data_IF_463278169555
#
_entry.id   IF_463278169555
#
_cell.length_a   1.000
_cell.length_b   1.000
_cell.length_c   1.000
_cell.angle_alpha   90.00
_cell.angle_beta   90.00
_cell.angle_gamma   90.00
#
_symmetry.space_group_name_H-M   'P 1'
#
loop_
_entity.id
_entity.type
_entity.pdbx_description
1 polymer ?
#
# COMPACT_ATOMS: atom_id res chain seq x y z
N UNK A 1 31.46 -5.50 20.09
CA UNK A 1 31.47 -6.87 19.30
C UNK A 1 30.17 -7.75 19.08
N UNK A 2 29.36 -7.33 17.77
CA UNK A 2 28.00 -7.90 17.53
C UNK A 2 27.71 -7.58 16.10
N UNK A 3 27.86 -8.78 15.52
CA UNK A 3 27.88 -9.26 14.18
C UNK A 3 26.56 -9.01 13.36
N UNK A 4 26.51 -8.11 12.58
CA UNK A 4 25.16 -7.97 11.70
C UNK A 4 24.96 -8.99 10.53
N UNK A 5 24.41 -9.94 10.78
CA UNK A 5 24.51 -10.84 9.73
C UNK A 5 23.06 -10.51 8.50
N UNK A 6 24.28 -9.51 7.03
CA UNK A 6 23.53 -9.39 6.33
C UNK A 6 23.04 -11.05 5.06
N UNK A 7 21.87 -11.49 5.13
CA UNK A 7 21.70 -12.45 4.48
C UNK A 7 21.40 -12.10 3.17
N UNK A 8 22.35 -12.13 2.29
CA UNK A 8 22.43 -12.33 0.93
C UNK A 8 21.73 -13.46 0.10
N UNK A 9 21.08 -12.97 -0.64
CA UNK A 9 20.60 -13.90 -1.66
C UNK A 9 21.31 -14.33 -2.91
N UNK A 10 21.89 -15.39 -2.26
CA UNK A 10 22.66 -16.39 -3.48
C UNK A 10 21.49 -17.04 -4.91
N UNK A 11 22.18 -16.22 -5.75
CA UNK A 11 21.59 -16.83 -7.18
C UNK A 11 22.61 -18.19 -7.14
N UNK A 12 22.21 -19.27 -7.21
CA UNK A 12 22.66 -20.76 -7.48
C UNK A 12 22.57 -21.10 -9.27
N UNK A 13 23.98 -20.49 -9.72
CA UNK A 13 24.03 -21.18 -11.14
C UNK A 13 24.12 -22.56 -10.94
N UNK A 14 23.09 -23.56 -12.23
CA UNK A 14 23.28 -24.60 -11.87
C UNK A 14 24.18 -25.07 -13.17
N UNK A 15 25.15 -25.47 -13.22
CA UNK A 15 26.18 -25.88 -14.98
C UNK A 15 25.86 -27.23 -14.99
N UNK A 16 24.97 -27.43 -15.71
CA UNK A 16 24.80 -29.33 -16.91
C UNK A 16 25.70 -29.15 -18.13
N UNK A 17 26.78 -30.44 -17.52
CA UNK A 17 27.64 -30.50 -18.56
C UNK A 17 26.36 -30.88 -19.92
N UNK A 18 26.65 -31.21 -20.78
CA UNK A 18 26.31 -31.60 -22.17
C UNK A 18 27.48 -32.67 -22.58
N UNK A 19 26.17 -33.70 -23.26
CA UNK A 19 26.97 -34.33 -23.84
C UNK A 19 25.36 -34.92 -25.15
N UNK A 20 25.87 -34.66 -25.92
CA UNK A 20 24.58 -34.57 -27.25
C UNK A 20 23.29 -35.30 -27.08
N UNK A 21 22.58 -34.38 -27.72
CA UNK A 21 21.30 -35.08 -28.12
C UNK A 21 19.97 -35.05 -27.94
N UNK A 22 18.72 -34.54 -28.07
CA UNK A 22 17.64 -34.44 -28.04
C UNK A 22 17.41 -33.38 -26.71
N UNK A 23 16.34 -32.18 -28.03
CA UNK A 23 15.59 -30.91 -27.12
C UNK A 23 15.04 -31.45 -25.27
N UNK A 24 15.64 -30.81 -24.55
CA UNK A 24 14.84 -30.57 -23.82
C UNK A 24 14.52 -29.09 -22.84
N UNK A 25 13.49 -29.02 -23.04
CA UNK A 25 12.80 -27.70 -22.71
C UNK A 25 12.88 -27.37 -20.81
N UNK A 26 13.64 -26.56 -20.32
CA UNK A 26 13.33 -26.73 -18.67
C UNK A 26 12.97 -25.42 -18.86
N UNK A 27 11.77 -25.61 -17.82
CA UNK A 27 10.77 -24.53 -17.20
C UNK A 27 11.19 -24.59 -15.40
N UNK A 28 11.63 -23.13 -14.96
CA UNK A 28 11.53 -22.87 -13.67
C UNK A 28 10.93 -22.03 -13.35
N UNK A 29 9.96 -22.75 -12.52
CA UNK A 29 9.11 -22.32 -11.52
C UNK A 29 9.31 -21.71 -10.08
N UNK A 30 9.14 -20.71 -9.88
CA UNK A 30 9.75 -19.74 -8.68
C UNK A 30 8.78 -20.22 -7.69
N UNK A 31 9.48 -20.05 -6.45
CA UNK A 31 9.52 -20.62 -5.02
C UNK A 31 8.50 -20.17 -4.36
N UNK A 32 7.31 -20.74 -3.90
CA UNK A 32 7.02 -20.64 -1.77
C UNK A 32 7.50 -21.47 -1.50
N UNK A 33 8.37 -22.18 -0.41
CA UNK A 33 9.08 -22.58 0.60
C UNK A 33 9.08 -24.02 0.77
N UNK A 34 8.53 -24.77 -0.93
CA UNK A 34 9.13 -26.18 -0.87
C UNK A 34 9.05 -26.54 -2.32
N UNK A 35 11.02 -27.14 -2.40
CA UNK A 35 11.29 -27.48 -3.40
C UNK A 35 10.96 -28.68 -4.55
N UNK A 36 9.94 -28.87 -5.30
CA UNK A 36 9.86 -30.06 -5.84
C UNK A 36 10.11 -29.91 -7.02
N UNK A 37 11.82 -30.74 -7.50
CA UNK A 37 12.22 -30.84 -8.91
C UNK A 37 11.29 -31.84 -9.43
N UNK A 38 10.97 -32.10 -10.62
CA UNK A 38 10.14 -32.90 -11.63
C UNK A 38 11.36 -32.47 -12.72
N UNK A 39 11.72 -34.13 -13.03
CA UNK A 39 12.24 -34.09 -14.80
C UNK A 39 10.55 -34.77 -15.67
N UNK A 40 10.40 -34.19 -16.35
CA UNK A 40 9.30 -34.92 -17.22
C UNK A 40 10.18 -35.38 -18.63
N UNK A 41 9.52 -37.02 -18.61
CA UNK A 41 10.08 -37.33 -19.46
C UNK A 41 9.04 -37.15 -20.67
N UNK A 42 9.00 -37.31 -21.82
CA UNK A 42 7.79 -37.31 -22.90
C UNK A 42 7.54 -38.76 -23.41
N UNK A 43 6.87 -39.22 -22.70
CA UNK A 43 6.04 -40.55 -22.78
C UNK A 43 4.85 -40.47 -21.91
N UNK A 44 3.88 -40.67 -23.00
CA UNK A 44 2.65 -40.45 -22.72
C UNK A 44 1.80 -41.53 -21.31
N UNK A 45 1.76 -40.68 -20.23
CA UNK A 45 0.19 -40.96 -19.31
C UNK A 45 0.03 -39.97 -18.54
N UNK A 46 -0.95 -38.73 -18.80
CA UNK A 46 -1.39 -38.07 -17.64
C UNK A 46 -2.46 -38.54 -17.18
N UNK A 47 -1.64 -39.15 -15.62
CA UNK A 47 -2.26 -39.45 -14.24
C UNK A 47 -2.12 -38.02 -13.98
N UNK A 48 -3.88 -37.33 -13.83
CA UNK A 48 -3.95 -35.95 -13.14
C UNK A 48 -3.94 -36.74 -11.76
N UNK A 49 -2.69 -36.00 -11.42
CA UNK A 49 -2.67 -35.75 -9.47
C UNK A 49 -3.31 -34.62 -9.02
N UNK A 50 -4.55 -34.52 -9.05
CA UNK A 50 -5.24 -33.60 -8.00
C UNK A 50 -4.38 -33.24 -6.36
N UNK A 51 -3.67 -31.94 -6.73
CA UNK A 51 -2.99 -32.08 -5.19
C UNK A 51 -4.64 -32.13 -4.34
N UNK A 52 -4.06 -33.00 -3.36
CA UNK A 52 -5.01 -32.55 -2.40
C UNK A 52 -5.13 -31.36 -1.53
N UNK A 53 -5.28 -30.40 -1.67
CA UNK A 53 -4.89 -28.92 -0.69
C UNK A 53 -5.53 -29.55 0.58
N UNK A 54 -5.04 -29.42 1.59
CA UNK A 54 -4.97 -29.88 3.17
C UNK A 54 -5.42 -28.70 3.18
N UNK A 55 -6.90 -28.81 4.27
CA UNK A 55 -8.07 -27.65 4.51
C UNK A 55 -6.81 -26.63 5.53
N UNK A 56 -5.48 -26.37 5.89
CA UNK A 56 -5.21 -25.72 6.25
C UNK A 56 -3.86 -24.90 5.11
N UNK A 57 -3.92 -25.42 3.99
CA UNK A 57 -3.47 -24.26 2.69
C UNK A 57 -4.60 -23.40 2.25
N UNK A 58 -5.96 -23.90 2.20
CA UNK A 58 -7.12 -23.12 1.47
C UNK A 58 -7.48 -21.95 2.88
N UNK A 59 -7.46 -22.56 3.75
CA UNK A 59 -7.43 -21.28 5.39
C UNK A 59 -6.29 -20.06 4.67
N UNK A 60 -5.20 -20.22 4.85
CA UNK A 60 -3.83 -19.42 4.91
C UNK A 60 -3.90 -18.68 3.14
N UNK A 61 -4.73 -19.58 1.99
CA UNK A 61 -5.12 -18.48 0.63
C UNK A 61 -6.43 -17.71 1.68
N UNK A 62 -7.20 -18.11 1.74
CA UNK A 62 -8.28 -16.97 2.08
C UNK A 62 -8.10 -15.71 3.40
N UNK A 63 -6.83 -16.22 3.96
CA UNK A 63 -6.48 -15.07 4.73
C UNK A 63 -5.99 -14.07 4.10
N UNK A 64 -4.91 -14.92 3.23
CA UNK A 64 -3.83 -13.44 2.22
C UNK A 64 -5.01 -13.05 1.59
N UNK A 65 -5.92 -13.57 1.00
CA UNK A 65 -6.57 -12.68 -0.04
C UNK A 65 -7.87 -11.77 0.53
N UNK A 66 -8.06 -12.11 1.64
CA UNK A 66 -8.79 -10.82 3.18
C UNK A 66 -8.12 -9.92 3.20
N UNK A 67 -6.87 -10.28 3.29
CA UNK A 67 -5.97 -9.28 3.87
C UNK A 67 -5.52 -8.41 2.93
N UNK A 68 -5.21 -8.51 1.53
CA UNK A 68 -5.05 -7.85 0.13
C UNK A 68 -6.03 -6.80 0.42
N UNK A 69 -7.37 -7.39 -0.06
CA UNK A 69 -8.51 -6.49 -0.09
C UNK A 69 -8.32 -5.22 1.44
N UNK A 70 -8.67 -5.96 2.41
CA UNK A 70 -8.11 -4.93 3.73
C UNK A 70 -7.24 -4.14 3.82
N UNK A 71 -6.39 -4.37 2.89
CA UNK A 71 -5.05 -3.11 2.86
C UNK A 71 -5.40 -2.37 1.66
N UNK A 72 -6.55 -2.75 0.70
CA UNK A 72 -6.70 -1.78 -0.50
C UNK A 72 -7.55 -1.00 -0.21
N UNK A 73 -8.98 -1.69 0.57
CA UNK A 73 -9.77 -0.52 1.07
C UNK A 73 -8.94 0.46 2.35
N UNK A 74 -8.23 -0.35 2.95
CA UNK A 74 -7.28 0.76 3.79
C UNK A 74 -7.05 1.91 3.34
N UNK A 75 -5.78 1.84 1.91
CA UNK A 75 -5.80 2.78 1.16
C UNK A 75 -6.43 3.50 0.11
N UNK A 76 -7.85 3.36 0.12
CA UNK A 76 -8.67 4.02 -0.05
C UNK A 76 -9.50 5.02 0.95
N UNK A 77 -9.95 4.55 2.00
CA UNK A 77 -10.45 4.73 3.09
C UNK A 77 -9.90 4.01 4.27
N UNK A 78 -8.92 4.72 5.52
CA UNK A 78 -8.53 3.70 6.33
C UNK A 78 -9.52 3.52 7.38
N UNK A 79 -10.58 4.14 7.44
CA UNK A 79 -11.58 3.31 8.52
C UNK A 79 -12.63 2.07 7.53
N UNK A 80 -13.00 1.92 6.85
CA UNK A 80 -13.28 1.05 5.87
C UNK A 80 -12.33 0.18 5.66
N UNK A 81 -11.24 0.22 5.08
CA UNK A 81 -10.34 -0.60 5.71
C UNK A 81 -9.85 -1.93 6.53
N UNK A 82 -10.13 -0.91 7.55
CA UNK A 82 -9.79 -1.41 9.01
C UNK A 82 -11.24 -2.14 9.81
N UNK A 83 -12.69 -1.57 9.31
CA UNK A 83 -13.59 -2.22 9.34
C UNK A 83 -13.89 -3.66 8.97
N UNK A 84 -13.35 -3.65 7.43
CA UNK A 84 -13.39 -4.76 6.75
C UNK A 84 -12.76 -6.00 7.60
N UNK A 85 -11.34 -5.29 8.01
CA UNK A 85 -10.42 -6.51 8.18
C UNK A 85 -11.31 -7.42 9.68
N UNK A 86 -12.20 -6.31 10.80
CA UNK A 86 -12.31 -6.60 11.60
C UNK A 86 -13.62 -7.29 11.47
N UNK A 87 -14.20 -7.25 10.53
CA UNK A 87 -15.32 -8.04 10.23
C UNK A 87 -15.32 -9.11 9.61
N UNK A 88 -13.73 -9.81 9.08
CA UNK A 88 -13.10 -10.98 8.59
C UNK A 88 -12.33 -11.50 9.64
N UNK A 89 -12.62 -11.30 10.88
CA UNK A 89 -11.51 -11.76 12.08
C UNK A 89 -9.95 -11.83 12.02
N UNK A 90 -9.62 -10.56 11.11
CA UNK A 90 -7.72 -10.76 10.72
C UNK A 90 -7.65 -9.62 11.08
N UNK A 91 -8.50 -8.78 11.64
CA UNK A 91 -8.11 -7.62 12.95
C UNK A 91 -8.99 -7.29 14.25
N UNK A 92 -8.41 -7.09 15.51
CA UNK A 92 -9.31 -6.90 16.04
C UNK A 92 -9.55 -5.23 16.49
N UNK A 93 -10.45 -4.71 16.66
CA UNK A 93 -11.06 -3.19 17.19
C UNK A 93 -10.76 -2.60 18.14
N UNK A 94 -9.06 -2.83 18.52
CA UNK A 94 -8.58 -2.57 19.53
C UNK A 94 -7.34 -1.31 19.10
N UNK A 95 -6.99 -0.30 19.77
CA UNK A 95 -5.69 0.64 19.41
C UNK A 95 -4.59 -0.26 19.28
N UNK A 96 -3.97 -1.25 20.18
CA UNK A 96 -2.85 -1.88 20.03
C UNK A 96 -2.84 -2.82 19.15
N UNK A 97 -3.99 -3.41 18.31
CA UNK A 97 -4.08 -4.45 17.04
C UNK A 97 -3.91 -3.46 15.60
N UNK A 98 -4.79 -2.51 15.70
CA UNK A 98 -4.52 -1.33 14.59
C UNK A 98 -3.20 -0.81 14.12
N UNK A 99 -2.57 -0.46 15.60
CA UNK A 99 -1.24 0.50 15.44
C UNK A 99 -0.17 -1.04 15.16
N UNK A 100 0.01 -2.23 15.47
CA UNK A 100 0.81 -3.38 15.05
C UNK A 100 0.35 -3.21 13.43
N UNK A 101 -0.99 -3.56 13.08
CA UNK A 101 -1.43 -3.84 11.51
C UNK A 101 -0.63 -2.58 10.56
N UNK A 102 -0.34 -1.58 11.15
CA UNK A 102 -0.29 -0.17 10.32
C UNK A 102 1.30 -0.36 10.52
N UNK A 103 1.94 -0.19 11.59
CA UNK A 103 3.34 -0.67 11.66
C UNK A 103 4.03 -1.59 11.09
N UNK A 104 3.52 -2.84 11.32
CA UNK A 104 4.60 -4.17 10.43
C UNK A 104 3.37 -4.05 9.20
N UNK A 105 2.65 -4.14 8.59
CA UNK A 105 2.16 -4.47 7.04
C UNK A 105 2.88 -3.52 6.32
N UNK A 106 3.52 -4.39 5.17
CA UNK A 106 3.70 -3.41 4.14
C UNK A 106 2.72 -3.41 2.87
N UNK A 107 2.95 -2.20 2.30
CA UNK A 107 1.94 -1.84 0.78
C UNK A 107 0.64 -0.92 1.50
N UNK A 108 0.94 -0.40 2.87
CA UNK A 108 0.00 0.53 2.82
C UNK A 108 0.68 1.96 2.98
N UNK A 109 -0.52 2.49 2.18
CA UNK A 109 -0.52 4.22 1.42
C UNK A 109 0.30 4.70 2.84
N UNK A 110 0.88 5.93 2.39
CA UNK A 110 1.61 6.44 3.93
C UNK A 110 0.74 7.70 3.94
N UNK A 111 -0.18 7.83 3.11
CA UNK A 111 -0.71 9.41 3.54
C UNK A 111 -2.15 8.65 4.11
N UNK A 112 -2.82 7.80 3.81
CA UNK A 112 -3.60 7.10 4.29
C UNK A 112 -3.01 6.70 5.85
N UNK A 113 -2.30 6.67 6.22
CA UNK A 113 -1.71 6.44 7.51
C UNK A 113 -1.94 7.21 8.30
N UNK A 114 -0.84 8.18 7.80
CA UNK A 114 -0.73 10.03 8.42
C UNK A 114 -2.15 10.35 8.64
N UNK A 115 -3.25 10.15 7.88
CA UNK A 115 -4.41 11.02 8.17
C UNK A 115 -5.05 10.00 9.31
N UNK A 116 -4.89 8.84 9.41
CA UNK A 116 -5.43 7.70 10.10
C UNK A 116 -4.97 8.23 12.01
N UNK A 117 -4.24 8.34 11.54
CA UNK A 117 -2.81 9.00 13.07
C UNK A 117 -3.39 10.08 13.65
N UNK A 118 -3.54 11.55 12.77
CA UNK A 118 -3.74 12.59 12.93
C UNK A 118 -5.38 12.83 13.54
N UNK A 119 -6.28 11.88 13.07
CA UNK A 119 -7.65 11.92 13.43
C UNK A 119 -7.42 12.12 15.49
N UNK A 120 -8.95 13.20 15.69
CA UNK A 120 -8.95 13.02 16.78
C UNK A 120 -9.83 12.67 17.89
N UNK A 121 -10.17 11.61 16.98
CA UNK A 121 -11.55 10.42 17.62
C UNK A 121 -10.27 9.88 18.94
N UNK A 122 -11.24 9.88 20.26
CA UNK A 122 -10.40 9.03 20.95
C UNK A 122 -9.82 7.37 20.65
N UNK A 123 -10.20 6.75 20.36
CA UNK A 123 -9.88 5.47 19.82
C UNK A 123 -8.51 5.73 18.70
N UNK A 124 -8.76 6.83 18.12
CA UNK A 124 -7.84 7.29 16.71
C UNK A 124 -6.56 7.70 17.89
N UNK A 125 -6.80 8.59 18.97
CA UNK A 125 -5.67 9.04 19.74
C UNK A 125 -4.76 7.77 20.21
N UNK A 126 -5.58 6.94 21.09
CA UNK A 126 -5.07 5.51 21.34
C UNK A 126 -4.43 5.03 20.42
N UNK A 127 -4.71 4.97 19.27
CA UNK A 127 -4.00 4.15 18.15
C UNK A 127 -2.93 4.81 17.74
N UNK A 128 -2.88 6.10 17.93
CA UNK A 128 -1.55 7.24 17.56
C UNK A 128 -0.84 6.46 18.90
N UNK A 129 -0.91 6.69 20.56
CA UNK A 129 0.11 6.31 20.97
C UNK A 129 0.65 4.73 21.17
N UNK A 130 -0.31 3.91 20.64
CA UNK A 130 0.20 2.69 21.02
C UNK A 130 0.85 2.58 19.45
N UNK A 131 0.65 3.29 18.75
CA UNK A 131 1.81 3.01 17.34
C UNK A 131 3.10 3.92 17.43
N UNK A 132 2.83 4.65 18.14
CA UNK A 132 4.16 5.45 18.45
C UNK A 132 5.24 4.46 19.90
N UNK A 133 4.64 4.16 20.43
CA UNK A 133 5.22 3.26 21.38
C UNK A 133 5.49 1.41 20.66
N UNK A 134 5.61 1.58 19.38
CA UNK A 134 6.31 0.50 18.95
C UNK A 134 7.42 1.11 18.05
N UNK A 135 7.35 2.13 18.10
CA UNK A 135 9.14 2.99 17.75
C UNK A 135 9.93 2.86 19.09
N UNK A 136 11.56 2.33 19.04
CA UNK A 136 12.69 2.31 19.72
C UNK A 136 13.23 3.40 18.72
N UNK A 137 13.77 4.58 20.11
CA UNK A 137 14.08 5.80 20.29
C UNK A 137 15.19 5.71 21.03
N UNK A 138 15.90 4.55 21.72
CA UNK A 138 17.12 4.64 23.00
C UNK A 138 18.10 4.72 22.19
N UNK A 139 18.84 5.86 22.72
CA UNK A 139 20.24 5.98 22.39
C UNK A 139 20.17 6.57 21.09
N UNK A 140 19.16 7.13 20.37
CA UNK A 140 19.17 7.98 19.21
C UNK A 140 19.01 9.54 19.35
N UNK A 141 19.46 10.38 18.74
CA UNK A 141 19.32 11.99 19.02
C UNK A 141 18.15 12.22 18.27
N UNK A 142 17.83 13.64 18.56
CA UNK A 142 16.42 13.78 18.52
C UNK A 142 15.76 14.27 17.15
N UNK A 143 17.20 14.27 16.17
CA UNK A 143 16.91 14.34 14.61
C UNK A 143 17.25 12.68 14.15
N UNK A 144 17.78 12.18 14.47
CA UNK A 144 17.66 10.37 14.44
C UNK A 144 16.22 9.61 14.11
N UNK A 145 15.41 10.03 15.47
CA UNK A 145 14.25 9.52 16.00
C UNK A 145 13.09 10.28 15.64
N UNK A 146 13.47 11.31 14.85
CA UNK A 146 12.24 12.34 14.18
C UNK A 146 12.33 11.87 12.83
N UNK A 147 14.03 11.60 12.13
CA UNK A 147 13.73 10.62 10.71
C UNK A 147 13.23 9.17 10.39
N UNK A 148 13.20 8.35 11.65
CA UNK A 148 12.81 7.19 12.26
C UNK A 148 11.05 7.15 11.83
N UNK A 149 10.66 8.11 13.40
CA UNK A 149 9.50 8.15 13.10
C UNK A 149 8.40 8.40 11.56
N UNK A 150 9.05 10.14 11.09
CA UNK A 150 8.52 10.11 10.26
C UNK A 150 8.47 9.36 8.81
N UNK A 151 9.47 8.27 8.99
CA UNK A 151 9.78 7.36 7.33
C UNK A 151 8.48 6.07 7.85
N UNK A 152 7.82 6.98 8.40
CA UNK A 152 6.39 5.53 8.67
C UNK A 152 5.86 5.68 7.75
N UNK A 153 5.22 7.43 8.00
CA UNK A 153 4.07 8.17 7.17
C UNK A 153 4.06 9.44 6.86
N UNK A 154 3.40 9.64 6.18
CA UNK A 154 3.15 10.78 5.48
C UNK A 154 2.55 11.90 6.34
N UNK A 155 3.03 13.00 7.24
CA UNK A 155 2.53 14.36 7.58
C UNK A 155 1.32 14.95 7.04
N UNK A 156 0.36 14.74 7.46
CA UNK A 156 -0.94 15.94 6.74
C UNK A 156 -0.20 16.96 6.87
N UNK A 157 -1.60 17.89 6.41
CA UNK A 157 -1.35 19.08 6.08
C UNK A 157 -2.15 20.01 6.58
N UNK A 158 -2.40 19.58 8.07
CA UNK A 158 -3.41 19.72 8.82
C UNK A 158 -2.57 19.88 10.30
N UNK A 159 -2.07 21.34 10.37
CA UNK A 159 -1.49 21.63 11.80
C UNK A 159 -1.67 21.15 13.20
N UNK A 160 -3.57 21.23 13.44
CA UNK A 160 -3.62 20.09 14.62
C UNK A 160 -3.17 18.72 14.53
N UNK A 161 -3.42 18.22 13.60
CA UNK A 161 -2.97 17.17 13.30
C UNK A 161 -1.38 16.47 13.79
N UNK A 162 -0.89 17.21 12.86
CA UNK A 162 0.67 17.56 13.30
C UNK A 162 0.90 17.57 15.05
N UNK A 163 0.21 18.92 15.57
CA UNK A 163 0.37 18.90 16.61
C UNK A 163 0.44 17.46 17.59
N UNK A 164 -0.82 17.12 17.97
CA UNK A 164 -0.93 15.68 18.52
C UNK A 164 0.09 14.47 18.08
N UNK A 165 0.42 14.11 16.52
CA UNK A 165 1.57 13.44 16.44
C UNK A 165 2.67 14.11 16.97
N UNK A 166 3.01 15.28 16.84
CA UNK A 166 4.38 15.57 17.87
C UNK A 166 4.68 15.85 19.14
N UNK A 167 3.22 15.67 20.25
CA UNK A 167 3.08 15.51 20.88
C UNK A 167 3.41 14.07 21.45
N UNK A 168 2.50 13.26 21.15
CA UNK A 168 2.95 12.00 21.14
C UNK A 168 3.74 11.03 21.00
N UNK A 169 4.87 11.71 19.97
CA UNK A 169 6.08 11.32 19.62
C UNK A 169 7.37 12.23 20.82
N UNK A 170 6.94 13.22 21.16
CA UNK A 170 8.02 13.81 22.65
C UNK A 170 7.88 13.00 23.58
N UNK A 171 6.54 12.48 23.74
CA UNK A 171 6.35 11.39 24.56
C UNK A 171 7.09 10.69 24.85
N UNK A 172 6.91 9.74 23.65
CA UNK A 172 7.74 8.64 23.41
C UNK A 172 9.53 8.94 23.69
N UNK A 173 9.87 9.83 22.89
CA UNK A 173 11.22 10.27 22.97
C UNK A 173 11.52 10.26 24.41
N UNK A 174 11.32 10.84 25.09
CA UNK A 174 11.47 11.73 26.68
C UNK A 174 11.54 9.89 27.40
N UNK A 175 10.24 9.45 27.18
CA UNK A 175 9.89 7.78 27.88
C UNK A 175 11.41 6.92 27.41
N UNK A 176 12.20 6.98 26.41
CA UNK A 176 13.07 6.25 25.71
C UNK A 176 14.53 6.99 26.16
N UNK A 177 14.40 8.06 26.36
CA UNK A 177 15.69 9.46 26.51
C UNK A 177 15.79 10.18 27.84
N UNK A 178 15.10 9.85 29.25
CA UNK A 178 14.65 10.30 30.06
C UNK A 178 15.72 11.08 30.70
N UNK A 179 16.89 11.79 30.64
CA UNK A 179 18.05 12.59 30.57
C UNK A 179 18.33 13.65 29.62
N UNK A 180 17.74 13.40 28.35
CA UNK A 180 17.95 14.04 27.34
C UNK A 180 17.85 15.78 27.52
N UNK A 181 16.45 16.10 27.82
CA UNK A 181 15.76 17.44 28.08
C UNK A 181 15.24 17.42 29.67
N UNK A 182 14.84 18.33 30.26
CA UNK A 182 14.21 18.55 31.43
C UNK A 182 12.77 18.30 31.13
N UNK A 183 11.92 18.70 30.49
CA UNK A 183 10.73 18.68 30.21
C UNK A 183 10.13 17.53 29.15
N UNK A 184 9.22 16.89 28.30
CA UNK A 184 8.60 16.78 27.66
C UNK A 184 8.07 17.94 26.43
N UNK A 185 7.87 19.10 27.10
CA UNK A 185 7.60 20.42 26.49
C UNK A 185 8.16 20.53 25.76
N UNK A 186 9.92 20.76 26.47
CA UNK A 186 11.01 21.00 25.57
C UNK A 186 11.57 20.63 24.39
N UNK A 187 11.11 18.78 24.10
CA UNK A 187 11.37 17.98 23.13
C UNK A 187 10.09 18.27 22.20
N UNK A 188 9.38 18.45 22.63
CA UNK A 188 7.91 18.85 21.46
C UNK A 188 8.31 20.01 21.14
N UNK A 189 8.40 21.44 21.51
CA UNK A 189 8.51 22.64 20.88
C UNK A 189 9.59 22.44 19.60
N UNK A 190 11.01 21.60 20.76
CA UNK A 190 12.23 21.65 19.60
C UNK A 190 12.15 20.67 18.19
N UNK A 191 10.75 19.35 18.50
CA UNK A 191 10.78 18.82 16.94
C UNK A 191 10.07 19.41 16.16
N UNK A 192 9.37 20.72 16.72
CA UNK A 192 8.65 21.53 15.39
C UNK A 192 9.49 22.13 14.97
N UNK A 193 10.24 22.80 15.40
CA UNK A 193 11.37 24.09 15.88
C UNK A 193 12.65 23.23 13.85
N UNK A 194 12.46 22.02 14.75
CA UNK A 194 13.70 21.08 13.38
C UNK A 194 12.57 20.86 12.13
N UNK A 195 10.99 20.73 12.61
CA UNK A 195 10.51 20.41 11.13
C UNK A 195 10.10 21.63 10.34
N UNK A 196 9.90 22.78 11.27
CA UNK A 196 10.03 23.37 10.80
C UNK A 196 11.58 24.28 9.84
N UNK A 197 12.28 24.20 10.27
CA UNK A 197 14.12 24.64 10.29
C UNK A 197 13.80 23.76 8.24
N UNK A 198 13.92 22.40 8.49
CA UNK A 198 13.81 21.34 7.59
C UNK A 198 13.01 22.43 6.11
N UNK A 199 11.77 22.29 6.61
CA UNK A 199 11.16 23.35 5.53
C UNK A 199 11.38 24.77 4.96
N UNK A 200 12.40 25.48 5.84
CA UNK A 200 12.84 26.64 5.36
C UNK A 200 14.02 26.77 4.91
N UNK A 201 15.08 25.54 5.00
CA UNK A 201 16.02 25.45 4.49
C UNK A 201 15.85 24.80 2.92
N UNK A 202 15.02 23.58 3.07
CA UNK A 202 14.99 22.76 2.07
C UNK A 202 13.79 23.03 0.81
N UNK A 203 13.02 24.22 1.16
CA UNK A 203 11.64 24.57 0.31
C UNK A 203 12.26 25.00 -0.95
N UNK A 204 12.06 25.17 -1.52
CA UNK A 204 13.32 26.35 -3.02
C UNK A 204 12.14 27.60 -2.58
N UNK A 205 10.96 27.74 -2.62
CA UNK A 205 10.28 29.07 -2.56
C UNK A 205 10.49 29.68 -1.21
N UNK A 206 11.05 29.25 0.22
CA UNK A 206 11.44 30.12 1.28
C UNK A 206 12.96 30.81 0.72
N UNK A 207 12.70 32.20 0.53
CA UNK A 207 14.26 32.69 -0.30
C UNK A 207 14.74 33.55 1.51
N UNK A 208 14.14 33.80 2.09
CA UNK A 208 14.97 33.53 3.67
C UNK A 208 15.58 32.84 4.30
N UNK A 209 16.44 31.83 4.30
CA UNK A 209 16.66 30.44 5.05
C UNK A 209 17.36 31.47 6.30
N UNK A 210 17.05 30.27 7.40
CA UNK A 210 17.57 30.27 8.59
C UNK A 210 18.58 30.08 8.78
N UNK A 211 19.77 31.30 9.34
CA UNK A 211 21.11 30.23 9.74
C UNK A 211 21.42 29.84 11.21
N UNK A 212 22.49 29.33 11.73
CA UNK A 212 22.63 29.11 12.76
C UNK A 212 22.35 29.94 13.91
N UNK A 213 22.57 31.40 14.04
CA UNK A 213 22.31 31.98 14.65
C UNK A 213 20.79 32.39 15.16
N UNK A 214 19.71 32.21 14.23
CA UNK A 214 18.59 32.92 14.09
C UNK A 214 17.93 31.25 14.42
N UNK A 215 18.25 30.01 14.14
CA UNK A 215 17.87 28.72 14.99
C UNK A 215 18.03 28.86 16.42
N UNK A 216 19.54 29.35 16.86
CA UNK A 216 19.46 29.76 18.19
C UNK A 216 18.42 31.04 18.89
N UNK A 217 17.88 31.67 18.21
CA UNK A 217 17.34 32.63 18.51
C UNK A 217 16.16 31.88 18.70
N UNK A 218 15.76 31.39 17.69
CA UNK A 218 14.21 30.95 17.41
C UNK A 218 14.08 29.74 18.97
N UNK A 219 15.07 29.58 19.36
CA UNK A 219 14.76 28.33 20.87
C UNK A 219 15.24 28.42 21.54
N UNK A 220 15.30 29.52 22.04
CA UNK A 220 15.84 30.68 23.09
C UNK A 220 14.90 30.43 24.18
N UNK A 221 15.38 29.77 25.68
CA UNK A 221 14.59 29.95 26.71
C UNK A 221 13.44 28.34 26.83
N UNK A 222 13.71 27.53 26.13
CA UNK A 222 12.29 26.63 25.63
C UNK A 222 12.76 25.34 26.67
N UNK A 223 13.86 25.44 26.88
CA UNK A 223 14.16 24.32 28.22
C UNK A 223 13.50 24.80 29.82
N UNK A 224 12.30 24.85 29.92
CA UNK A 224 11.80 25.45 31.67
C UNK A 224 12.25 26.95 31.70
N UNK A 225 12.52 27.53 30.39
CA UNK A 225 13.14 29.15 30.86
C UNK A 225 14.80 29.52 30.20
N UNK A 226 15.59 28.14 30.31
CA UNK A 226 16.50 28.00 30.24
C UNK A 226 17.31 27.81 28.63
N UNK A 227 18.36 28.38 28.00
CA UNK A 227 18.79 28.21 26.67
C UNK A 227 19.44 26.45 26.92
N UNK A 228 19.36 25.58 25.85
CA UNK A 228 19.66 24.48 25.44
C UNK A 228 21.27 24.44 24.97
N UNK A 229 22.05 23.68 25.36
CA UNK A 229 23.71 23.51 24.71
C UNK A 229 23.39 24.20 23.40
N UNK A 230 24.85 25.28 23.44
CA UNK A 230 24.99 25.37 21.87
C UNK A 230 25.27 24.40 20.83
N UNK A 231 26.74 23.62 21.64
CA UNK A 231 26.69 22.23 20.63
C UNK A 231 25.47 21.38 20.34
N UNK A 232 24.53 21.15 21.19
CA UNK A 232 23.40 20.39 21.05
C UNK A 232 22.67 20.95 19.15
N UNK A 233 22.04 22.48 19.57
CA UNK A 233 21.06 23.18 19.04
C UNK A 233 22.78 22.95 17.54
N UNK A 234 24.07 23.37 17.29
CA UNK A 234 24.45 23.18 16.15
C UNK A 234 24.53 21.77 15.57
N UNK A 235 24.80 20.41 16.61
CA UNK A 235 24.67 19.26 15.79
C UNK A 235 23.31 19.28 14.64
N UNK A 236 22.24 19.41 15.80
CA UNK A 236 20.53 19.28 14.96
C UNK A 236 21.14 19.98 14.04
N UNK A 237 21.30 21.81 13.63
CA UNK A 237 20.84 22.14 12.77
C UNK A 237 21.62 21.52 11.86
N UNK A 238 23.11 21.31 12.02
CA UNK A 238 23.85 21.00 10.87
C UNK A 238 23.16 19.65 10.36
N UNK A 239 22.50 18.65 10.85
CA UNK A 239 21.99 17.47 10.87
C UNK A 239 20.79 17.70 9.73
N UNK A 240 20.10 18.67 9.87
CA UNK A 240 19.29 18.54 8.68
C UNK A 240 19.63 19.63 7.78
N UNK A 241 20.42 20.55 7.68
CA UNK A 241 21.37 20.99 6.80
C UNK A 241 21.68 20.52 5.36
N UNK A 242 22.26 19.44 6.18
CA UNK A 242 23.39 18.30 5.05
C UNK A 242 22.27 17.26 4.78
N UNK A 243 21.11 16.73 5.50
CA UNK A 243 20.12 16.29 4.94
C UNK A 243 19.12 16.58 5.04
N UNK A 244 17.90 16.94 4.27
CA UNK A 244 16.44 16.93 4.54
C UNK A 244 16.12 15.79 5.33
N UNK A 245 14.87 15.97 5.56
CA UNK A 245 13.28 15.15 5.91
C UNK A 245 13.03 14.06 4.69
N UNK A 246 13.42 13.02 4.16
CA UNK A 246 12.70 12.16 3.55
C UNK A 246 11.12 12.09 3.49
N UNK A 247 10.64 12.44 2.31
CA UNK A 247 9.09 12.18 2.16
C UNK A 247 9.12 10.73 1.99
N UNK A 248 8.22 9.98 2.83
CA UNK A 248 8.39 8.43 2.22
C UNK A 248 7.28 8.28 1.37
N UNK A 249 7.85 7.63 0.01
CA UNK A 249 7.10 7.20 -1.27
C UNK A 249 5.67 6.46 -0.83
N UNK A 250 4.52 6.81 -1.38
CA UNK A 250 3.70 6.37 -0.94
C UNK A 250 3.66 4.68 -1.80
N UNK A 251 4.38 3.64 -1.19
CA UNK A 251 4.30 2.43 -1.62
C UNK A 251 3.18 1.58 -1.72
N UNK A 252 1.96 2.22 -0.80
CA UNK A 252 0.60 1.44 -1.21
C UNK A 252 -0.12 1.85 -2.03
N UNK A 253 0.76 2.75 -3.19
CA UNK A 253 0.09 3.11 -4.45
C UNK A 253 1.08 2.82 -5.46
N UNK A 254 2.18 2.11 -4.90
CA UNK A 254 2.64 1.39 -6.31
C UNK A 254 2.41 0.41 -7.21
N UNK A 255 1.03 0.76 -7.99
CA UNK A 255 0.30 -0.22 -8.70
C UNK A 255 1.25 -1.12 -9.65
N UNK A 256 2.50 -1.36 -10.08
CA UNK A 256 3.58 -1.87 -10.37
C UNK A 256 3.35 -3.27 -9.83
N UNK A 257 3.52 -3.18 -8.76
CA UNK A 257 3.44 -4.27 -7.28
C UNK A 257 2.15 -5.31 -7.76
N UNK A 258 0.90 -4.58 -7.58
CA UNK A 258 -0.40 -5.09 -7.77
C UNK A 258 -0.63 -6.01 -9.41
N UNK A 259 0.18 -5.08 -10.18
CA UNK A 259 0.34 -5.46 -11.59
C UNK A 259 1.24 -6.63 -12.15
N UNK A 260 1.98 -7.43 -11.61
CA UNK A 260 2.98 -8.26 -11.58
C UNK A 260 2.96 -9.35 -12.04
N UNK A 261 1.45 -9.63 -11.62
CA UNK A 261 0.80 -11.01 -12.16
C UNK A 261 -0.72 -11.23 -12.13
N UNK A 262 -0.99 -10.92 -12.82
CA UNK A 262 -2.60 -10.01 -13.30
C UNK A 262 -3.01 -11.34 -13.89
N UNK A 263 -4.42 -12.04 -12.99
CA UNK A 263 -5.39 -12.85 -13.51
C UNK A 263 -5.27 -13.16 -15.36
N UNK A 264 -5.78 -11.83 -15.66
CA UNK A 264 -5.70 -11.58 -17.10
C UNK A 264 -5.69 -9.94 -17.18
N UNK A 265 -5.14 -9.48 -18.56
CA UNK A 265 -4.93 -8.75 -18.87
C UNK A 265 -4.77 -8.19 -20.58
N UNK A 266 -5.49 -7.24 -21.39
CA UNK A 266 -5.54 -7.57 -22.47
C UNK A 266 -6.21 -6.16 -23.24
N UNK A 267 -6.40 -5.48 -24.40
CA UNK A 267 -7.09 -4.28 -24.76
C UNK A 267 -8.87 -4.44 -24.87
N UNK A 268 -9.73 -4.09 -24.03
CA UNK A 268 -10.80 -3.95 -24.52
C UNK A 268 -11.68 -2.77 -25.30
N UNK A 269 -12.28 -2.63 -25.90
CA UNK A 269 -13.08 -1.49 -26.35
C UNK A 269 -13.79 -0.81 -24.87
N UNK A 270 -13.92 0.18 -24.43
CA UNK A 270 -15.22 0.42 -23.38
C UNK A 270 -16.28 1.55 -23.69
N UNK A 271 -17.29 0.73 -23.57
CA UNK A 271 -18.41 2.33 -23.85
C UNK A 271 -18.38 3.65 -22.66
N UNK A 272 -17.99 4.74 -23.04
CA UNK A 272 -18.35 6.06 -22.45
C UNK A 272 -19.93 5.89 -21.85
N UNK A 273 -19.71 6.54 -20.18
CA UNK A 273 -21.27 6.94 -19.38
C UNK A 273 -22.11 7.61 -20.11
N UNK A 274 -21.10 8.92 -20.13
CA UNK A 274 -22.07 10.27 -20.33
C UNK A 274 -22.10 10.21 -22.34
N UNK A 275 -21.15 10.06 -22.97
CA UNK A 275 -20.85 9.97 -24.37
C UNK A 275 -20.81 8.79 -24.65
N UNK A 276 -21.53 8.18 -25.18
CA UNK A 276 -21.73 6.74 -25.20
C UNK A 276 -20.86 6.18 -26.77
N UNK A 277 -19.36 6.56 -26.78
CA UNK A 277 -18.26 6.75 -27.59
C UNK A 277 -17.84 5.38 -27.04
N UNK A 278 -17.62 4.48 -28.04
CA UNK A 278 -16.39 3.19 -27.66
C UNK A 278 -15.13 3.61 -27.41
N UNK A 279 -14.28 3.78 -26.77
CA UNK A 279 -12.73 3.62 -26.76
C UNK A 279 -12.16 2.85 -26.02
N UNK A 280 -10.77 1.94 -26.76
CA UNK A 280 -9.65 0.95 -26.40
C UNK A 280 -9.00 1.66 -25.10
N UNK A 281 -9.26 1.08 -24.47
CA UNK A 281 -8.22 0.55 -23.37
C UNK A 281 -7.74 -0.48 -23.03
N UNK A 282 -6.63 -0.60 -21.94
CA UNK A 282 -5.74 -1.54 -21.80
C UNK A 282 -6.51 -2.08 -20.45
N UNK A 283 -6.99 -3.32 -19.89
CA UNK A 283 -7.13 -4.11 -19.00
C UNK A 283 -6.49 -4.82 -18.62
N UNK A 284 -6.55 -4.64 -16.94
CA UNK A 284 -5.71 -5.82 -15.98
C UNK A 284 -6.99 -6.16 -15.08
N UNK A 285 -6.94 -7.19 -15.12
CA UNK A 285 -7.90 -7.92 -14.28
C UNK A 285 -6.60 -8.62 -12.80
N UNK A 286 -6.83 -8.24 -11.52
CA UNK A 286 -5.70 -8.56 -10.78
C UNK A 286 -6.67 -8.10 -9.32
N UNK A 287 -6.96 -9.02 -8.11
CA UNK A 287 -7.09 -8.67 -7.00
C UNK A 287 -8.32 -8.69 -6.92
N UNK A 288 -9.34 -9.07 -7.58
CA UNK A 288 -11.05 -8.65 -7.39
C UNK A 288 -11.72 -7.12 -7.75
N UNK A 289 -10.32 -7.28 -8.42
CA UNK A 289 -10.98 -5.51 -9.59
C UNK A 289 -10.48 -5.50 -11.07
N UNK A 290 -10.77 -4.92 -11.69
CA UNK A 290 -10.99 -4.54 -13.10
C UNK A 290 -10.58 -2.66 -13.32
N UNK A 291 -9.26 -3.18 -13.92
CA UNK A 291 -8.33 -1.60 -13.45
C UNK A 291 -8.23 -1.62 -15.32
N UNK A 292 -8.77 -0.37 -15.47
CA UNK A 292 -8.09 0.24 -16.91
C UNK A 292 -7.39 1.82 -17.24
N UNK A 293 -6.67 1.31 -18.51
CA UNK A 293 -5.86 2.32 -18.52
C UNK A 293 -5.89 2.75 -20.03
N UNK A 294 -4.95 3.90 -20.58
CA UNK A 294 -5.08 4.37 -22.22
C UNK A 294 -4.52 3.76 -22.57
N UNK A 295 -3.24 3.56 -21.92
CA UNK A 295 -1.91 3.31 -22.73
C UNK A 295 -1.15 2.15 -21.28
N UNK A 296 -0.31 0.93 -22.37
CA UNK A 296 -0.07 -0.50 -21.22
C UNK A 296 0.92 0.69 -20.65
N UNK A 297 1.92 1.45 -20.94
CA UNK A 297 2.97 1.99 -19.83
C UNK A 297 2.49 3.50 -19.29
N UNK A 298 1.31 3.04 -18.84
CA UNK A 298 0.58 4.08 -17.92
C UNK A 298 0.95 3.72 -16.66
N UNK A 299 1.76 4.67 -16.05
CA UNK A 299 1.86 4.03 -13.85
C UNK A 299 0.51 4.10 -13.55
N UNK A 300 -0.66 4.88 -13.78
CA UNK A 300 -2.15 5.36 -12.68
C UNK A 300 -3.24 5.05 -13.75
N UNK A 301 -3.84 3.98 -13.44
CA UNK A 301 -5.25 3.65 -13.78
C UNK A 301 -5.97 5.11 -14.06
N UNK A 302 -7.15 5.02 -15.47
CA UNK A 302 -7.70 5.82 -15.60
C UNK A 302 -8.81 5.25 -15.28
N UNK A 303 -9.48 4.40 -14.30
CA UNK A 303 -10.20 4.01 -13.22
C UNK A 303 -10.15 2.41 -12.84
N UNK A 304 -11.19 2.69 -11.65
CA UNK A 304 -10.96 0.98 -11.64
C UNK A 304 -12.38 0.56 -11.12
N UNK A 305 -12.70 -0.39 -11.40
CA UNK A 305 -14.35 -1.36 -11.19
C UNK A 305 -14.01 -2.74 -10.06
N UNK A 306 -14.10 -2.41 -8.87
CA UNK A 306 -14.66 -3.26 -7.85
C UNK A 306 -15.14 -4.27 -8.48
N UNK A 307 -14.90 -5.73 -8.54
CA UNK A 307 -16.02 -7.31 -9.07
C UNK A 307 -16.86 -7.52 -7.83
N UNK A 308 -16.95 -6.33 -6.56
CA UNK A 308 -17.48 -6.97 -5.93
C UNK A 308 -19.17 -6.96 -5.87
N UNK A 309 -20.03 -7.92 -6.01
CA UNK A 309 -21.41 -7.21 -6.12
C UNK A 309 -21.75 -7.58 -7.66
N UNK A 310 -20.71 -8.02 -8.65
CA UNK A 310 -20.81 -7.64 -10.27
C UNK A 310 -21.08 -8.83 -10.45
N UNK A 311 -22.60 -8.77 -11.49
CA UNK A 311 -22.53 -10.02 -12.57
C UNK A 311 -21.58 -9.60 -14.06
N UNK A 312 -21.37 -10.75 -14.63
CA UNK A 312 -20.07 -10.96 -16.17
C UNK A 312 -21.87 -11.46 -16.82
N UNK A 313 -22.00 -10.78 -18.24
CA UNK A 313 -22.68 -11.54 -18.99
C UNK A 313 -22.33 -11.62 -20.40
N UNK A 314 -22.48 -12.30 -21.67
CA UNK A 314 -22.65 -11.62 -23.01
C UNK A 314 -23.36 -11.04 -22.96
N UNK A 315 -23.25 -10.11 -23.87
CA UNK A 315 -24.48 -9.42 -24.89
C UNK A 315 -24.39 -8.79 -26.02
N UNK A 316 -25.36 -8.90 -26.52
CA UNK A 316 -25.91 -8.09 -27.91
C UNK A 316 -25.93 -6.64 -28.18
N UNK A 317 -24.99 -6.05 -28.51
CA UNK A 317 -24.99 -4.73 -29.05
C UNK A 317 -24.92 -4.13 -29.95
N UNK A 318 -26.11 -3.57 -31.04
CA UNK A 318 -26.27 -3.10 -32.72
C UNK A 318 -24.68 -2.34 -33.01
N UNK A 319 -23.96 -1.85 -32.00
CA UNK A 319 -22.70 -1.00 -32.51
C UNK A 319 -21.31 -1.69 -32.33
N UNK A 320 -21.45 -2.68 -31.86
CA UNK A 320 -20.59 -3.25 -31.20
C UNK A 320 -20.61 -5.19 -31.47
N UNK A 321 -19.20 -5.98 -31.84
CA UNK A 321 -19.82 -6.91 -31.52
C UNK A 321 -18.93 -7.86 -30.20
N UNK A 322 -19.42 -8.91 -29.88
CA UNK A 322 -18.31 -9.60 -28.73
C UNK A 322 -18.12 -8.80 -27.59
N UNK A 323 -19.36 -8.03 -27.32
CA UNK A 323 -20.02 -7.35 -26.13
C UNK A 323 -20.46 -8.39 -24.86
N UNK A 324 -19.28 -7.91 -23.85
CA UNK A 324 -19.93 -8.43 -22.45
C UNK A 324 -20.09 -6.80 -21.33
N UNK A 325 -21.21 -7.27 -20.41
CA UNK A 325 -21.55 -6.28 -19.88
C UNK A 325 -21.82 -6.87 -18.44
N UNK A 326 -20.85 -6.07 -17.21
CA UNK A 326 -20.96 -5.82 -15.95
C UNK A 326 -21.86 -5.13 -15.24
N UNK A 327 -22.25 -6.10 -14.30
CA UNK A 327 -23.68 -5.10 -14.01
C UNK A 327 -23.99 -5.21 -12.63
N UNK A 328 -24.64 -4.54 -11.62
CA UNK A 328 -24.80 -4.57 -10.10
C UNK A 328 -25.55 -5.93 -9.81
N UNK A 329 -25.55 -6.71 -9.04
CA UNK A 329 -26.59 -7.73 -8.94
C UNK A 329 -27.99 -7.20 -8.03
N UNK A 330 -27.78 -6.38 -7.24
CA UNK A 330 -28.36 -5.32 -6.59
C UNK A 330 -29.38 -4.66 -7.32
N UNK A 331 -29.13 -4.28 -8.61
CA UNK A 331 -29.40 -3.28 -8.95
C UNK A 331 -28.87 -1.99 -8.88
N UNK A 332 -27.83 -1.68 -7.80
CA UNK A 332 -27.84 -0.33 -7.27
C UNK A 332 -26.32 -0.29 -8.34
N UNK A 333 -25.72 0.92 -8.24
CA UNK A 333 -24.57 1.94 -9.12
C UNK A 333 -23.27 0.90 -8.60
N UNK A 334 -22.51 0.61 -9.28
CA UNK A 334 -21.55 -0.04 -9.45
C UNK A 334 -20.46 1.19 -9.00
N UNK A 335 -19.64 0.27 -7.28
CA UNK A 335 -18.50 1.31 -6.47
C UNK A 335 -17.42 1.75 -7.70
N UNK A 336 -17.56 2.10 -8.72
CA UNK A 336 -16.37 2.33 -9.01
C UNK A 336 -15.67 3.66 -9.45
N UNK A 337 -14.10 3.73 -9.21
CA UNK A 337 -13.62 5.05 -9.07
C UNK A 337 -12.98 5.46 -10.52
N UNK A 338 -12.54 6.77 -10.86
CA UNK A 338 -12.13 7.27 -11.77
C UNK A 338 -11.14 8.15 -11.34
N UNK A 339 -9.85 8.13 -11.59
CA UNK A 339 -8.84 8.96 -11.21
C UNK A 339 -9.21 10.54 -12.07
N UNK A 340 -9.19 11.54 -11.56
CA UNK A 340 -9.63 13.07 -12.20
C UNK A 340 -8.86 13.63 -11.67
N UNK A 341 -7.58 14.62 -12.14
CA UNK A 341 -6.87 15.52 -11.43
C UNK A 341 -6.07 15.04 -10.09
N UNK A 342 -5.48 13.61 -10.19
CA UNK A 342 -4.78 13.12 -9.28
C UNK A 342 -5.40 12.59 -7.55
N UNK A 343 -7.17 13.33 -8.30
CA UNK A 343 -8.31 12.74 -6.85
C UNK A 343 -9.08 11.54 -7.70
N UNK A 344 -9.61 10.62 -6.65
CA UNK A 344 -10.52 9.66 -6.91
C UNK A 344 -11.85 10.05 -6.85
N UNK A 345 -12.44 10.12 -7.82
CA UNK A 345 -13.94 10.69 -8.11
C UNK A 345 -14.45 9.43 -8.32
N UNK A 346 -15.70 9.11 -7.19
CA UNK A 346 -16.82 8.04 -7.95
C UNK A 346 -17.28 7.81 -8.80
N UNK A 347 -17.46 6.82 -9.46
CA UNK A 347 -18.16 6.89 -10.80
C UNK A 347 -20.04 6.44 -10.76
N UNK A 348 -20.67 7.28 -11.63
CA UNK A 348 -21.87 7.08 -11.52
C UNK A 348 -22.85 6.01 -12.49
N UNK A 349 -21.91 4.45 -12.89
CA UNK A 349 -22.31 3.83 -13.71
C UNK A 349 -23.23 2.70 -13.31
N UNK A 350 -24.09 1.88 -13.44
CA UNK A 350 -25.27 0.87 -13.44
C UNK A 350 -24.61 -0.03 -14.08
N UNK A 351 -23.83 0.22 -15.20
CA UNK A 351 -23.35 -0.99 -15.86
C UNK A 351 -22.26 -0.62 -16.71
N UNK A 352 -21.44 -1.52 -16.91
CA UNK A 352 -20.21 -1.06 -17.89
C UNK A 352 -20.18 -2.39 -18.88
N UNK A 353 -20.32 -1.66 -20.31
CA UNK A 353 -19.97 -2.28 -21.56
C UNK A 353 -18.84 -2.31 -22.28
N UNK A 354 -18.27 -3.31 -22.31
CA UNK A 354 -17.27 -3.68 -22.78
C UNK A 354 -16.95 -4.68 -24.02
N UNK A 355 -16.13 -4.67 -25.29
CA UNK A 355 -16.26 -5.29 -26.42
C UNK A 355 -15.27 -5.93 -26.99
N UNK A 356 -14.59 -7.08 -26.64
CA UNK A 356 -13.29 -7.81 -27.07
C UNK A 356 -13.40 -7.68 -28.97
N UNK A 357 -12.73 -8.17 -28.54
CA UNK A 357 -12.05 -8.46 -30.58
C UNK A 357 -12.50 -9.60 -31.00
N UNK A 358 -12.32 -10.70 -30.71
CA UNK A 358 -13.64 -12.41 -30.82
C UNK A 358 -14.02 -12.54 -29.69
N UNK A 359 -14.83 -13.83 -30.49
CA UNK A 359 -15.89 -14.48 -29.27
C UNK A 359 -14.77 -15.07 -28.39
N UNK A 360 -13.56 -15.85 -28.84
CA UNK A 360 -12.99 -16.54 -28.00
C UNK A 360 -12.03 -15.55 -26.63
N UNK A 361 -11.67 -14.23 -27.06
CA UNK A 361 -11.68 -13.34 -26.14
C UNK A 361 -12.65 -12.88 -25.35
N UNK A 362 -13.74 -12.39 -25.66
CA UNK A 362 -15.07 -12.29 -24.64
C UNK A 362 -15.56 -13.13 -23.75
N UNK A 363 -15.62 -14.94 -24.17
CA UNK A 363 -15.70 -16.09 -23.45
C UNK A 363 -14.53 -15.94 -22.16
N UNK A 364 -13.42 -15.52 -22.60
CA UNK A 364 -12.18 -16.14 -22.13
C UNK A 364 -11.97 -14.43 -20.63
N UNK A 365 -12.67 -13.44 -21.04
CA UNK A 365 -12.46 -12.38 -20.37
C UNK A 365 -13.89 -12.38 -19.51
N UNK A 366 -15.21 -13.00 -19.92
CA UNK A 366 -16.11 -13.92 -18.92
C UNK A 366 -15.62 -14.91 -17.97
N UNK A 367 -15.29 -15.85 -18.11
CA UNK A 367 -14.63 -16.49 -17.44
C UNK A 367 -13.64 -16.47 -16.50
N UNK A 368 -12.43 -15.33 -16.84
CA UNK A 368 -11.77 -15.52 -16.00
C UNK A 368 -12.13 -14.31 -14.62
N UNK A 369 -13.33 -13.01 -15.04
CA UNK A 369 -14.30 -12.30 -13.86
C UNK A 369 -14.81 -13.09 -13.36
N UNK A 370 -15.60 -14.71 -13.69
CA UNK A 370 -16.34 -15.25 -12.71
C UNK A 370 -15.83 -16.67 -12.20
N UNK A 371 -14.10 -16.58 -12.56
CA UNK A 371 -13.56 -17.71 -11.25
C UNK A 371 -13.21 -16.44 -10.49
N UNK A 372 -12.75 -15.28 -10.52
CA UNK A 372 -12.57 -14.95 -9.33
C UNK A 372 -13.68 -14.35 -8.46
N UNK A 373 -14.99 -14.40 -8.86
CA UNK A 373 -16.08 -14.26 -7.71
C UNK A 373 -16.52 -15.90 -7.33
N UNK A 374 -16.11 -16.61 -8.53
CA UNK A 374 -16.06 -17.91 -7.71
C UNK A 374 -15.32 -18.48 -6.42
N UNK A 375 -13.92 -17.68 -6.48
CA UNK A 375 -12.91 -17.60 -5.28
C UNK A 375 -13.93 -16.76 -4.05
N UNK A 376 -14.36 -15.83 -4.50
CA UNK A 376 -14.85 -14.63 -3.77
C UNK A 376 -15.67 -15.61 -2.93
N UNK A 377 -17.15 -16.31 -3.83
CA UNK A 377 -17.99 -17.06 -2.88
C UNK A 377 -17.44 -18.12 -2.25
N UNK A 378 -16.74 -18.50 -2.33
CA UNK A 378 -16.08 -19.94 -1.53
C UNK A 378 -15.50 -19.22 0.03
N UNK A 379 -15.02 -17.81 -0.30
CA UNK A 379 -14.47 -17.27 0.62
C UNK A 379 -15.19 -16.67 1.80
N UNK A 380 -16.70 -16.33 0.95
CA UNK A 380 -17.54 -15.73 2.01
C UNK A 380 -19.05 -16.85 2.57
N UNK A 381 -19.10 -17.89 1.86
CA UNK A 381 -19.73 -19.42 2.66
C UNK A 381 -19.29 -20.54 2.50
N UNK A 382 -18.55 -20.73 3.81
CA UNK A 382 -17.62 -21.74 4.51
C UNK A 382 -18.51 -22.73 4.84
N UNK A 383 -19.85 -23.61 4.16
CA UNK A 383 -20.29 -24.49 3.93
C UNK A 383 -20.54 -24.67 5.37
#
# INVERSE_FOLDING_TARGET
>A
MACCRKDSFLWGKVYTHHHNDDRQQLYITRRTNNILTRIIHPTNNITHIIPQTTSDNKKVTIHKVILLCGKKKFNMDPKKGICYLVENNLLEWKAESVAEFIYKEEGLNKTAIGNLLGEREEMHVEILKAFVNLHEFSDLNLVQALRQFLWSFRLPGEAQKIDRMMEAFASRYCDCNSRVFQSTDTCYILSFSIIMLNTSLHNPNVRDKPDLQRFFTMNRGIDSGDDLSADLLTKLYESIYNEPFKIPEDDGNDLTLTFFNPDREGWLLKRGGRVKTWKRRWFILTDNCLYYFQYTTDKDPIGIIPLENLSVRAIQDPTKQYCLELSSCTGQKIKACKIVNRALVEGKHQAYRLSAASTQEQDSWITSIRDIWKQILLVMDPG
#
